data_IF_073804036924
#
_entry.id   IF_073804036924
#
_cell.length_a   1.000
_cell.length_b   1.000
_cell.length_c   1.000
_cell.angle_alpha   90.00
_cell.angle_beta   90.00
_cell.angle_gamma   90.00
#
_symmetry.space_group_name_H-M   'P 1'
#
loop_
_entity.id
_entity.type
_entity.pdbx_description
1 polymer ?
#
# COMPACT_ATOMS: atom_id res chain seq x y z
N UNK A 1 -11.98 24.28 -17.35
CA UNK A 1 -13.07 25.04 -16.86
C UNK A 1 -14.04 24.84 -16.19
N UNK A 2 -13.48 24.39 -14.47
CA UNK A 2 -14.21 24.43 -13.51
C UNK A 2 -16.07 23.84 -13.64
N UNK A 3 -15.64 22.35 -14.22
CA UNK A 3 -17.32 21.71 -14.14
C UNK A 3 -18.05 22.20 -16.22
N UNK A 4 -17.13 22.72 -16.87
CA UNK A 4 -17.39 22.67 -17.95
C UNK A 4 -17.07 21.22 -18.84
N UNK A 5 -17.37 20.53 -19.56
CA UNK A 5 -17.15 19.56 -20.36
C UNK A 5 -17.39 20.00 -21.81
N UNK A 6 -15.86 19.57 -22.26
CA UNK A 6 -15.38 19.58 -23.44
C UNK A 6 -15.50 18.87 -24.30
N UNK A 7 -16.24 18.89 -25.71
CA UNK A 7 -16.96 18.01 -26.62
C UNK A 7 -15.46 16.64 -27.03
N UNK A 8 -15.91 15.21 -26.65
CA UNK A 8 -14.97 14.38 -26.99
C UNK A 8 -14.31 14.34 -28.64
N UNK A 9 -13.02 14.23 -28.53
CA UNK A 9 -12.32 14.55 -29.44
C UNK A 9 -11.71 13.05 -29.57
N UNK A 10 -11.64 12.56 -30.79
CA UNK A 10 -10.79 11.33 -31.49
C UNK A 10 -9.13 11.90 -30.91
N UNK A 11 -8.81 10.30 -30.11
CA UNK A 11 -7.34 10.60 -29.39
C UNK A 11 -6.29 9.62 -30.23
N UNK A 12 -5.06 10.12 -30.65
CA UNK A 12 -4.00 8.52 -31.57
C UNK A 12 -3.79 8.07 -29.76
N UNK A 13 -4.08 7.38 -28.83
CA UNK A 13 -3.10 6.98 -27.86
C UNK A 13 -3.39 5.26 -27.92
N UNK A 14 -2.34 4.96 -27.39
CA UNK A 14 -1.78 3.27 -26.98
C UNK A 14 -3.31 2.91 -26.19
N UNK A 15 -4.10 1.42 -26.66
CA UNK A 15 -4.55 1.34 -25.42
C UNK A 15 -4.77 1.47 -23.99
N UNK A 16 -5.36 1.86 -23.21
CA UNK A 16 -5.96 2.25 -22.01
C UNK A 16 -6.33 3.48 -21.69
N UNK A 17 -5.92 3.91 -20.34
CA UNK A 17 -6.87 5.08 -19.91
C UNK A 17 -5.84 6.19 -18.70
N UNK A 18 -5.54 7.22 -19.75
CA UNK A 18 -5.14 8.02 -19.22
C UNK A 18 -5.95 9.19 -18.76
N UNK A 19 -5.69 9.64 -17.33
CA UNK A 19 -6.23 10.99 -16.63
C UNK A 19 -5.07 12.19 -16.29
N UNK A 20 -5.42 13.41 -16.56
CA UNK A 20 -4.54 14.41 -16.22
C UNK A 20 -5.57 15.72 -15.39
N UNK A 21 -4.88 15.25 -14.14
CA UNK A 21 -5.26 16.60 -13.03
C UNK A 21 -4.66 17.71 -12.78
N UNK A 22 -5.21 19.09 -13.29
CA UNK A 22 -3.93 19.66 -12.94
C UNK A 22 -4.70 20.88 -12.43
N UNK A 23 -4.08 21.56 -11.14
CA UNK A 23 -4.58 22.49 -10.38
C UNK A 23 -5.61 22.07 -9.51
N UNK A 24 -5.36 20.75 -8.77
CA UNK A 24 -6.34 20.17 -7.84
C UNK A 24 -6.27 21.35 -6.47
N UNK A 25 -7.58 21.64 -6.33
CA UNK A 25 -8.38 22.65 -5.52
C UNK A 25 -8.29 23.96 -5.52
N UNK A 26 -7.78 24.12 -6.71
CA UNK A 26 -7.49 25.87 -7.14
C UNK A 26 -9.27 26.54 -7.02
N UNK A 27 -9.98 25.94 -7.47
CA UNK A 27 -11.57 26.37 -7.26
C UNK A 27 -12.00 26.47 -5.86
N UNK A 28 -11.20 25.61 -5.02
CA UNK A 28 -11.68 25.27 -3.54
C UNK A 28 -10.57 25.94 -2.84
N UNK A 29 -10.74 26.95 -2.47
CA UNK A 29 -9.30 27.82 -1.25
C UNK A 29 -9.13 27.30 -0.24
N UNK A 30 -10.47 27.08 0.48
CA UNK A 30 -10.72 26.76 1.31
C UNK A 30 -9.93 25.06 1.99
N UNK A 31 -9.93 24.13 0.54
CA UNK A 31 -9.00 22.77 0.49
C UNK A 31 -7.32 22.85 -0.15
N UNK A 32 -7.13 24.05 -0.60
CA UNK A 32 -6.03 24.27 -0.94
C UNK A 32 -5.25 24.61 -0.03
N UNK A 33 -5.94 25.21 0.94
CA UNK A 33 -5.11 26.02 2.69
C UNK A 33 -4.57 24.42 3.52
N UNK A 34 -5.42 23.55 3.33
CA UNK A 34 -5.43 22.18 3.84
C UNK A 34 -4.10 21.05 3.31
N UNK A 35 -3.61 21.43 1.84
CA UNK A 35 -2.39 20.73 1.21
C UNK A 35 -1.18 20.87 2.04
N UNK A 36 -0.26 20.06 2.89
CA UNK A 36 0.83 20.07 2.81
C UNK A 36 1.60 20.48 2.42
N UNK A 37 2.88 20.79 2.53
CA UNK A 37 4.09 20.47 1.61
C UNK A 37 3.96 19.70 0.36
N UNK A 38 4.93 19.77 -0.62
CA UNK A 38 5.11 19.18 -1.74
C UNK A 38 5.58 17.61 -1.27
N UNK A 39 6.54 17.65 -0.48
CA UNK A 39 7.30 16.46 -0.11
C UNK A 39 6.16 15.45 1.22
N UNK A 40 5.52 16.52 1.80
CA UNK A 40 4.44 15.40 2.51
C UNK A 40 3.38 14.90 2.51
N UNK A 41 2.63 15.88 0.48
CA UNK A 41 1.90 15.34 -0.02
C UNK A 41 2.48 13.60 -0.88
N UNK A 42 3.50 13.85 -1.30
CA UNK A 42 4.17 13.28 -2.03
C UNK A 42 4.65 11.62 -1.39
N UNK A 43 5.01 11.92 0.11
CA UNK A 43 5.28 10.98 0.92
C UNK A 43 3.74 9.95 1.65
N UNK A 44 2.40 10.71 1.73
CA UNK A 44 1.34 10.23 1.49
C UNK A 44 0.53 9.30 0.30
N UNK A 45 1.24 10.03 -0.91
CA UNK A 45 0.79 9.02 -2.07
C UNK A 45 1.80 7.76 -2.18
N UNK A 46 3.33 7.72 -1.82
CA UNK A 46 4.12 6.66 -2.06
C UNK A 46 3.44 5.43 -0.60
N UNK A 47 3.03 5.83 -0.21
CA UNK A 47 2.52 4.98 1.20
C UNK A 47 1.13 4.79 0.45
N UNK A 48 0.35 5.00 -0.10
CA UNK A 48 -0.92 5.06 -0.36
C UNK A 48 -0.72 4.09 -1.92
N UNK A 49 0.48 4.46 -2.52
CA UNK A 49 0.66 3.18 -3.55
C UNK A 49 1.33 2.05 -3.00
N UNK A 50 2.24 2.28 -2.15
CA UNK A 50 2.34 1.27 -1.36
C UNK A 50 1.61 -0.42 -0.92
N UNK A 51 0.86 0.48 -0.27
CA UNK A 51 -0.24 -0.16 0.27
C UNK A 51 -1.04 -1.34 -0.55
N UNK A 52 -1.44 -0.37 -1.80
CA UNK A 52 -1.67 -0.62 -3.24
C UNK A 52 -1.30 -1.71 -4.07
N UNK A 53 -0.42 -1.57 -3.67
CA UNK A 53 1.12 -2.53 -4.37
C UNK A 53 1.24 -3.84 -3.66
N UNK A 54 0.74 -3.68 -2.62
CA UNK A 54 1.00 -5.06 -1.51
C UNK A 54 -0.33 -5.85 -1.16
N UNK A 55 -1.37 -5.08 -1.69
CA UNK A 55 -2.72 -5.75 -1.74
C UNK A 55 -3.20 -6.60 -2.96
N UNK A 56 -2.69 -5.47 -4.00
CA UNK A 56 -2.96 -5.78 -6.11
C UNK A 56 -1.15 -6.41 -6.15
N UNK A 57 -0.73 -7.51 -5.92
CA UNK A 57 0.43 -7.74 -6.28
C UNK A 57 0.48 -8.34 -7.98
N UNK A 58 -0.47 -8.44 -8.46
CA UNK A 58 -1.11 -8.65 -9.80
C UNK A 58 -1.09 -7.39 -10.47
N UNK A 59 -0.98 -6.60 -10.02
CA UNK A 59 -0.81 -4.93 -10.98
C UNK A 59 0.46 -4.31 -10.67
N UNK A 60 1.17 -4.21 -12.07
CA UNK A 60 1.97 -3.24 -11.92
C UNK A 60 1.87 -1.34 -11.63
N UNK A 61 2.84 -1.34 -10.71
CA UNK A 61 2.50 0.43 -10.22
C UNK A 61 3.82 0.93 -10.43
N UNK A 62 4.02 1.80 -10.96
CA UNK A 62 4.67 2.64 -10.58
C UNK A 62 4.73 4.34 -10.47
N UNK A 63 5.48 4.52 -9.46
CA UNK A 63 5.17 6.36 -8.94
C UNK A 63 6.20 6.87 -9.67
N UNK A 64 6.22 7.89 -10.44
CA UNK A 64 7.43 8.86 -11.08
C UNK A 64 7.19 10.29 -10.34
N UNK A 65 7.97 10.87 -9.75
CA UNK A 65 7.74 12.33 -9.48
C UNK A 65 9.50 13.17 -9.02
N UNK A 66 9.24 14.59 -9.99
CA UNK A 66 9.48 15.31 -10.17
C UNK A 66 11.15 14.83 -11.45
N UNK A 67 10.91 13.93 -12.21
CA UNK A 67 11.44 13.13 -13.09
C UNK A 67 12.21 11.79 -12.44
N UNK A 68 11.74 11.51 -10.99
CA UNK A 68 12.20 10.38 -10.31
C UNK A 68 11.48 8.86 -10.35
N UNK A 69 11.64 8.20 -10.57
CA UNK A 69 11.27 6.58 -9.90
C UNK A 69 11.01 6.60 -8.44
N UNK A 70 10.00 6.76 -7.85
CA UNK A 70 9.83 6.58 -6.26
C UNK A 70 9.21 5.22 -6.04
N UNK A 71 8.55 4.82 -6.85
CA UNK A 71 8.03 3.01 -6.61
C UNK A 71 8.08 2.54 -8.08
N UNK A 72 7.97 1.00 -8.35
CA UNK A 72 8.11 0.56 -9.13
C UNK A 72 7.65 -1.06 -8.68
N UNK A 73 6.59 -1.67 -8.78
CA UNK A 73 6.41 -3.41 -9.16
C UNK A 73 6.35 -3.61 -10.15
N UNK A 74 6.32 -4.48 -10.42
CA UNK A 74 6.22 -5.85 -11.89
C UNK A 74 4.93 -6.43 -11.69
N UNK A 75 3.90 -6.21 -10.69
CA UNK A 75 2.41 -7.29 -10.93
C UNK A 75 2.91 -8.42 -11.43
N UNK A 76 3.62 -9.44 -10.84
CA UNK A 76 3.69 -10.75 -11.18
C UNK A 76 2.91 -11.52 -10.60
N UNK A 77 2.23 -10.89 -9.66
CA UNK A 77 0.68 -11.79 -8.48
C UNK A 77 1.70 -12.49 -7.00
N UNK A 78 3.00 -12.41 -7.33
CA UNK A 78 3.52 -12.79 -6.30
C UNK A 78 3.77 -11.97 -4.90
N UNK A 79 3.08 -12.22 -4.38
CA UNK A 79 3.31 -10.76 -2.51
C UNK A 79 5.12 -10.80 -2.59
N UNK A 80 5.99 -11.70 -2.59
CA UNK A 80 6.91 -11.31 -2.79
C UNK A 80 7.82 -10.44 -3.36
N UNK A 81 7.52 -10.27 -4.54
CA UNK A 81 7.96 -9.21 -5.74
C UNK A 81 7.33 -8.29 -5.46
N UNK A 82 6.02 -8.09 -5.02
CA UNK A 82 5.47 -6.75 -4.66
C UNK A 82 6.47 -6.10 -3.51
N UNK A 83 6.40 -6.81 -2.37
CA UNK A 83 7.28 -6.76 -0.88
C UNK A 83 8.82 -6.04 -1.57
N UNK A 84 9.66 -6.75 -2.28
CA UNK A 84 10.43 -6.26 -2.47
C UNK A 84 10.37 -4.95 -3.61
N UNK A 85 9.48 -4.71 -4.35
CA UNK A 85 8.95 -3.40 -5.04
C UNK A 85 8.96 -2.74 -4.34
N UNK A 86 8.48 -2.60 -3.19
CA UNK A 86 7.56 -1.38 -2.19
C UNK A 86 8.65 -1.15 -1.29
N UNK A 87 9.45 -2.18 -0.71
CA UNK A 87 10.67 -2.13 0.59
C UNK A 87 12.05 -2.63 0.40
N UNK A 88 12.29 -3.15 -0.79
CA UNK A 88 13.75 -3.70 -1.19
C UNK A 88 13.96 -5.01 -1.47
N UNK A 89 14.69 -5.99 -1.76
CA UNK A 89 14.91 -7.34 -1.85
C UNK A 89 15.44 -7.58 -0.53
N UNK A 90 16.28 -6.67 0.01
CA UNK A 90 17.21 -7.06 1.02
C UNK A 90 15.72 -7.46 2.47
N UNK A 91 14.87 -6.64 2.11
CA UNK A 91 13.48 -6.75 3.46
C UNK A 91 12.55 -8.09 3.00
N UNK A 92 12.26 -8.16 1.48
CA UNK A 92 11.98 -9.51 0.81
C UNK A 92 12.37 -10.84 1.47
N UNK A 93 14.06 -10.69 1.98
CA UNK A 93 14.62 -11.74 1.97
C UNK A 93 14.38 -11.87 3.69
N UNK A 94 13.61 -11.22 4.16
CA UNK A 94 13.62 -11.77 5.62
C UNK A 94 12.01 -11.48 6.04
N UNK A 95 11.25 -11.91 5.01
CA UNK A 95 9.84 -11.65 5.38
C UNK A 95 8.80 -13.23 5.16
N UNK A 96 8.57 -14.17 6.25
CA UNK A 96 8.45 -14.85 6.62
C UNK A 96 6.83 -15.24 6.08
N UNK A 97 5.93 -16.11 5.23
CA UNK A 97 5.29 -16.67 4.72
C UNK A 97 4.21 -16.70 5.80
N UNK A 98 2.78 -16.61 6.07
CA UNK A 98 2.00 -16.54 6.67
C UNK A 98 0.57 -17.94 6.04
N UNK A 99 0.94 -19.04 7.34
CA UNK A 99 -0.07 -20.27 6.48
C UNK A 99 -1.03 -20.25 7.12
N UNK A 100 -2.35 -20.15 5.80
CA UNK A 100 -3.38 -20.43 6.59
C UNK A 100 -4.29 -21.62 7.96
N UNK A 101 -4.41 -21.11 8.76
CA UNK A 101 -5.21 -22.24 9.75
C UNK A 101 -6.21 -22.56 8.59
N UNK A 102 -6.49 -23.99 8.25
CA UNK A 102 -7.39 -24.56 8.44
C UNK A 102 -8.63 -24.90 8.86
N UNK A 103 -8.60 -24.79 10.24
CA UNK A 103 -9.57 -25.04 11.05
C UNK A 103 -10.08 -23.63 11.02
N UNK A 104 -9.52 -22.63 11.07
CA UNK A 104 -10.29 -21.09 11.14
C UNK A 104 -11.65 -21.06 10.62
N UNK A 105 -12.87 -20.18 11.17
CA UNK A 105 -13.45 -19.58 10.78
C UNK A 105 -13.27 -18.59 9.50
N UNK A 106 -12.06 -18.20 9.25
CA UNK A 106 -12.05 -17.13 7.99
C UNK A 106 -10.35 -17.72 7.89
N UNK A 107 -9.57 -17.25 6.83
CA UNK A 107 -8.55 -17.72 6.46
C UNK A 107 -7.49 -16.87 6.35
N UNK A 108 -6.47 -16.15 7.39
CA UNK A 108 -5.12 -15.39 6.57
C UNK A 108 -4.37 -15.57 6.14
N UNK A 109 -3.71 -15.65 4.94
CA UNK A 109 -2.14 -15.48 4.48
C UNK A 109 -1.09 -13.63 4.22
N UNK A 110 -0.36 -14.06 3.94
CA UNK A 110 0.58 -12.92 3.75
C UNK A 110 1.87 -13.48 4.22
N UNK A 111 2.53 -12.11 4.54
CA UNK A 111 4.15 -12.10 4.91
C UNK A 111 4.32 -11.14 5.99
N UNK A 112 4.99 -11.76 7.02
CA UNK A 112 5.97 -11.05 8.14
C UNK A 112 6.78 -10.97 8.18
N UNK A 113 7.43 -9.86 8.46
CA UNK A 113 8.90 -9.86 9.23
C UNK A 113 9.61 -11.18 9.97
N UNK A 114 10.28 -11.43 10.13
CA UNK A 114 11.00 -11.93 11.65
C UNK A 114 11.27 -11.24 12.35
N UNK A 115 11.52 -11.26 13.73
CA UNK A 115 11.56 -10.43 14.92
C UNK A 115 12.77 -9.25 14.81
N UNK A 116 14.03 -9.99 14.25
CA UNK A 116 14.99 -8.76 13.72
C UNK A 116 14.95 -7.88 12.86
N UNK A 117 13.89 -8.04 12.09
CA UNK A 117 13.45 -6.68 10.91
C UNK A 117 12.21 -5.88 11.93
N UNK A 118 12.69 -5.41 12.25
CA UNK A 118 10.83 -4.52 13.09
C UNK A 118 11.63 -3.02 12.81
N UNK A 119 10.46 -2.46 12.74
CA UNK A 119 10.26 -0.63 12.97
C UNK A 119 9.93 0.42 14.03
N UNK A 120 9.84 1.68 13.92
CA UNK A 120 9.49 2.69 14.98
C UNK A 120 8.43 2.74 15.23
N UNK A 121 7.23 2.34 13.92
CA UNK A 121 5.88 2.87 13.64
C UNK A 121 5.20 1.91 12.88
N UNK A 122 3.80 1.65 12.73
CA UNK A 122 3.05 0.55 11.93
C UNK A 122 2.93 1.07 10.94
N UNK A 123 3.10 1.86 10.28
CA UNK A 123 3.08 2.37 8.83
C UNK A 123 2.95 0.95 7.97
N UNK A 124 4.16 -0.20 8.14
CA UNK A 124 4.16 -1.18 7.74
C UNK A 124 3.40 -2.67 7.93
N UNK A 125 2.36 -2.31 8.23
CA UNK A 125 1.12 -3.15 8.29
C UNK A 125 0.60 -2.60 7.23
N UNK A 126 0.24 -3.32 6.57
CA UNK A 126 -0.54 -3.82 5.55
C UNK A 126 -2.00 -5.00 5.57
N UNK A 127 -3.22 -4.12 5.64
CA UNK A 127 -4.55 -5.00 6.11
C UNK A 127 -5.08 -5.25 5.37
N UNK A 128 -5.62 -6.68 4.57
CA UNK A 128 -6.88 -6.71 3.54
C UNK A 128 -8.05 -7.37 4.00
N UNK A 129 -8.83 -7.18 3.86
CA UNK A 129 -10.30 -7.88 4.15
C UNK A 129 -10.74 -8.20 2.79
N UNK A 130 -10.91 -9.41 2.49
CA UNK A 130 -11.67 -9.73 1.39
C UNK A 130 -11.23 -9.13 -0.28
N UNK A 131 -10.11 -8.75 -0.43
CA UNK A 131 -9.00 -8.22 -1.36
C UNK A 131 -9.38 -6.63 -1.07
N UNK A 132 -9.70 -6.19 0.02
CA UNK A 132 -10.32 -4.50 0.25
C UNK A 132 -8.62 -4.13 0.99
N UNK A 133 -8.42 -3.31 0.72
CA UNK A 133 -7.54 -2.21 1.60
C UNK A 133 -8.49 -1.84 2.83
N UNK A 134 -7.83 -2.36 4.17
CA UNK A 134 -8.57 -1.65 5.20
C UNK A 134 -7.77 -0.96 6.75
N UNK A 135 -7.87 -0.34 7.04
CA UNK A 135 -7.53 0.84 8.37
C UNK A 135 -8.26 -0.42 9.83
N UNK A 136 -7.31 -0.58 10.58
CA UNK A 136 -8.69 -1.00 11.56
C UNK A 136 -6.62 -1.24 12.64
N UNK A 137 -7.25 -0.14 13.52
CA UNK A 137 -6.60 -0.80 14.71
C UNK A 137 -6.76 -1.81 16.18
N UNK A 138 -7.91 -2.74 15.81
CA UNK A 138 -8.09 -3.93 16.18
C UNK A 138 -6.90 -5.14 15.94
N UNK A 139 -6.83 -5.09 14.15
CA UNK A 139 -6.38 -5.96 13.82
C UNK A 139 -4.65 -5.40 13.74
N UNK A 140 -4.50 -4.35 13.56
CA UNK A 140 -3.15 -3.95 13.63
C UNK A 140 -2.62 -4.23 15.21
N UNK A 141 -3.34 -4.16 15.99
CA UNK A 141 -2.94 -4.34 17.61
C UNK A 141 -3.25 -6.41 18.20
N UNK A 142 -3.94 -7.05 16.98
CA UNK A 142 -3.56 -8.16 17.12
C UNK A 142 -2.53 -8.73 16.18
N UNK A 143 -1.69 -8.25 15.47
CA UNK A 143 -0.48 -8.03 14.78
C UNK A 143 0.34 -7.96 15.73
N UNK A 144 0.35 -6.87 16.65
CA UNK A 144 1.45 -6.68 17.65
C UNK A 144 1.55 -7.66 18.71
N UNK A 145 0.18 -8.41 19.31
CA UNK A 145 -0.02 -8.99 20.26
C UNK A 145 0.78 -10.42 19.70
N UNK A 146 0.81 -10.78 18.49
CA UNK A 146 1.33 -11.89 18.12
C UNK A 146 2.86 -12.32 18.18
N UNK A 147 3.69 -10.48 18.40
CA UNK A 147 4.99 -10.09 18.42
C UNK A 147 5.42 -10.07 20.08
N UNK A 148 4.16 -10.06 20.88
CA UNK A 148 4.46 -9.91 22.29
C UNK A 148 5.76 -10.86 23.10
N UNK A 149 7.25 -10.18 23.54
CA UNK A 149 8.01 -10.57 24.12
C UNK A 149 9.12 -10.89 22.99
N UNK A 150 8.96 -10.97 21.57
CA UNK A 150 9.46 -11.49 20.07
C UNK A 150 10.01 -9.46 20.13
N UNK A 151 9.38 -9.12 19.89
CA UNK A 151 9.95 -7.06 20.06
C UNK A 151 10.55 -6.64 20.65
N UNK A 152 11.17 -5.71 21.29
CA UNK A 152 11.59 -4.58 22.22
C UNK A 152 10.20 -3.53 22.14
N UNK A 153 10.26 -3.05 22.96
CA UNK A 153 9.13 -2.00 23.62
C UNK A 153 9.30 -0.77 22.02
N UNK A 154 8.33 -0.53 22.04
CA UNK A 154 7.59 0.49 20.91
C UNK A 154 8.07 0.26 19.35
N UNK A 155 8.54 -1.28 19.11
CA UNK A 155 8.24 -1.73 18.01
C UNK A 155 7.55 -2.69 17.15
N UNK A 156 7.87 -2.74 16.08
CA UNK A 156 6.39 -2.98 15.18
C UNK A 156 6.98 -3.83 14.10
N UNK A 157 6.49 -5.03 13.64
CA UNK A 157 7.23 -5.64 12.44
C UNK A 157 6.21 -5.38 11.51
N UNK A 158 7.02 -5.73 9.83
CA UNK A 158 6.49 -5.34 8.70
C UNK A 158 5.57 -6.54 8.69
N UNK A 159 4.43 -6.15 8.36
CA UNK A 159 3.19 -7.60 8.18
C UNK A 159 2.22 -7.07 6.96
N UNK A 160 2.37 -7.96 6.14
CA UNK A 160 1.24 -8.00 5.27
C UNK A 160 0.20 -9.17 5.29
N UNK A 161 -0.59 -8.69 5.88
CA UNK A 161 -2.00 -9.22 6.31
C UNK A 161 -2.95 -9.92 5.57
N UNK A 162 -3.39 -10.98 5.02
CA UNK A 162 -5.00 -10.64 3.59
C UNK A 162 -5.65 -11.94 4.62
N UNK A 163 -6.64 -11.54 4.50
CA UNK A 163 -7.51 -12.31 5.66
C UNK A 163 -8.88 -12.50 4.33
N UNK A 164 -9.54 -13.64 4.45
CA UNK A 164 -10.69 -14.07 3.67
C UNK A 164 -11.63 -14.35 4.60
N UNK A 165 -12.30 -13.78 4.65
CA UNK A 165 -13.73 -13.91 5.59
C UNK A 165 -14.76 -14.65 4.95
N UNK A 166 -15.51 -15.37 5.39
CA UNK A 166 -16.88 -16.04 4.47
C UNK A 166 -17.72 -14.47 4.45
N UNK A 167 -18.86 -14.68 3.06
CA UNK A 167 -19.75 -13.54 2.78
C UNK A 167 -21.04 -13.88 3.57
#
# INVERSE_FOLDING_TARGET
>A
DFGKSSPVEAAGTPKGTRIEVAGLFKNVPARLKFLGSAGRELSRIQSMLASLALVYPQVAFSLNADGRERLRTIGSGKLIDAVAGVYGSKIAEQMLALEPDENAAFSVDGLVSSPSLNRSNRTYMTISVNGRWIHSRRLSYAIEQAYHGFLPERRFPIAIARIHAPL
#
